data_IF_844071464757
#
_entry.id   IF_844071464757
#
_cell.length_a   1.000
_cell.length_b   1.000
_cell.length_c   1.000
_cell.angle_alpha   90.00
_cell.angle_beta   90.00
_cell.angle_gamma   90.00
#
_symmetry.space_group_name_H-M   'P 1'
#
loop_
_entity.id
_entity.type
_entity.pdbx_description
1 polymer ?
#
# COMPACT_ATOMS: atom_id res chain seq x y z
N UNK A 1 29.83 6.05 16.66
CA UNK A 1 29.64 6.40 15.12
C UNK A 1 28.22 6.40 14.48
N UNK A 2 28.34 7.61 13.58
CA UNK A 2 27.02 8.26 13.69
C UNK A 2 25.98 7.72 13.06
N UNK A 3 25.08 7.99 13.20
CA UNK A 3 23.66 7.77 12.59
C UNK A 3 23.49 8.25 11.20
N UNK A 4 23.75 9.06 10.81
CA UNK A 4 24.06 10.04 9.31
C UNK A 4 24.72 9.01 8.23
N UNK A 5 25.59 8.22 8.80
CA UNK A 5 26.68 7.14 7.90
C UNK A 5 25.92 6.11 7.74
N UNK A 6 25.15 5.72 8.46
CA UNK A 6 24.12 4.49 8.26
C UNK A 6 23.17 4.75 7.22
N UNK A 7 22.63 5.90 7.26
CA UNK A 7 21.36 6.02 6.03
C UNK A 7 21.97 6.31 4.75
N UNK A 8 23.24 6.67 4.86
CA UNK A 8 24.02 7.41 3.55
C UNK A 8 24.46 5.42 2.60
N UNK A 9 24.62 4.53 3.42
CA UNK A 9 25.22 3.34 3.14
C UNK A 9 23.98 2.50 2.18
N UNK A 10 22.50 2.89 2.84
CA UNK A 10 21.50 1.94 2.48
C UNK A 10 20.68 2.74 1.13
N UNK A 11 21.25 3.97 0.93
CA UNK A 11 20.55 4.74 -0.25
C UNK A 11 21.51 4.12 -1.64
N UNK A 12 22.95 4.06 -1.58
CA UNK A 12 23.64 3.21 -2.55
C UNK A 12 23.63 1.47 -3.03
N UNK A 13 22.59 0.96 -2.67
CA UNK A 13 22.62 -0.54 -3.08
C UNK A 13 21.20 -0.65 -3.08
N UNK A 14 20.44 0.51 -4.03
CA UNK A 14 18.93 -0.16 -4.73
C UNK A 14 19.33 -0.06 -6.00
N UNK A 15 20.47 0.37 -6.44
CA UNK A 15 20.74 0.45 -8.07
C UNK A 15 21.32 -0.84 -8.59
N UNK A 16 20.57 -2.02 -8.74
CA UNK A 16 20.99 -2.67 -9.82
C UNK A 16 19.71 -4.08 -9.65
N UNK A 17 18.79 -3.71 -10.57
CA UNK A 17 17.67 -5.37 -11.08
C UNK A 17 17.21 -4.48 -11.83
N UNK A 18 17.12 -4.13 -13.14
CA UNK A 18 16.20 -4.37 -14.18
C UNK A 18 16.20 -5.22 -14.65
N UNK A 19 15.34 -6.16 -14.27
CA UNK A 19 14.61 -7.74 -14.89
C UNK A 19 13.55 -6.81 -15.81
N UNK A 20 13.46 -7.16 -16.63
CA UNK A 20 12.34 -6.84 -18.04
C UNK A 20 11.65 -8.14 -17.53
N UNK A 21 10.72 -8.45 -16.94
CA UNK A 21 9.47 -9.47 -17.25
C UNK A 21 8.29 -9.11 -17.48
N UNK A 22 7.92 -9.21 -19.01
CA UNK A 22 6.94 -9.56 -19.68
C UNK A 22 5.70 -10.23 -19.24
N UNK A 23 5.22 -10.72 -18.20
CA UNK A 23 3.78 -11.56 -17.89
C UNK A 23 2.98 -11.20 -19.11
N UNK A 24 3.14 -12.03 -19.80
CA UNK A 24 2.03 -12.41 -20.69
C UNK A 24 0.66 -12.89 -20.32
N UNK A 25 -0.16 -12.62 -19.70
CA UNK A 25 -1.18 -12.90 -18.86
C UNK A 25 -2.58 -13.64 -20.00
N UNK A 26 -1.99 -15.35 -20.24
CA UNK A 26 -2.63 -15.85 -20.51
C UNK A 26 -3.96 -16.62 -19.91
N UNK A 27 -5.18 -16.07 -20.33
CA UNK A 27 -6.29 -16.53 -18.93
C UNK A 27 -7.21 -17.77 -20.03
N UNK A 28 -6.17 -18.75 -19.91
CA UNK A 28 -7.43 -20.16 -20.44
C UNK A 28 -8.20 -20.44 -19.38
N UNK A 29 -9.67 -20.58 -19.43
CA UNK A 29 -10.17 -20.53 -18.32
C UNK A 29 -9.74 -21.97 -18.04
N UNK A 30 -9.87 -22.67 -17.00
CA UNK A 30 -9.85 -24.49 -16.73
C UNK A 30 -11.06 -23.82 -15.41
N UNK A 31 -12.25 -24.21 -15.47
CA UNK A 31 -13.16 -24.63 -14.28
C UNK A 31 -12.71 -25.92 -13.53
N UNK A 32 -12.06 -25.54 -12.64
CA UNK A 32 -12.26 -26.94 -11.43
C UNK A 32 -12.42 -26.46 -10.34
N UNK A 33 -13.71 -26.56 -10.00
CA UNK A 33 -14.59 -26.66 -8.83
C UNK A 33 -13.85 -26.97 -7.72
N UNK A 34 -13.08 -26.53 -6.99
CA UNK A 34 -13.12 -27.20 -5.31
C UNK A 34 -13.38 -26.19 -3.78
N UNK A 35 -14.41 -27.03 -3.41
CA UNK A 35 -15.02 -26.01 -2.43
C UNK A 35 -13.94 -25.92 -1.06
N UNK A 36 -14.02 -24.47 -0.65
CA UNK A 36 -13.48 -23.94 0.23
C UNK A 36 -14.02 -22.27 0.28
N UNK A 37 -15.44 -22.45 1.68
CA UNK A 37 -15.91 -21.42 1.79
C UNK A 37 -15.54 -20.35 1.09
N UNK A 38 -16.14 -19.60 -0.03
CA UNK A 38 -15.88 -18.35 -0.94
C UNK A 38 -16.01 -17.47 -0.57
N UNK A 39 -16.03 -16.53 0.48
CA UNK A 39 -16.46 -15.33 0.47
C UNK A 39 -16.45 -14.90 -0.88
N UNK A 40 -17.11 -14.19 -1.52
CA UNK A 40 -16.97 -13.96 -2.59
C UNK A 40 -16.30 -12.76 -3.25
N UNK A 41 -15.23 -12.66 -3.72
CA UNK A 41 -14.23 -11.51 -3.42
C UNK A 41 -15.04 -10.50 -4.77
N UNK A 42 -15.77 -9.91 -5.09
CA UNK A 42 -16.21 -8.88 -5.98
C UNK A 42 -14.66 -8.01 -5.94
N UNK A 43 -14.46 -8.57 -6.76
CA UNK A 43 -12.88 -7.42 -7.60
C UNK A 43 -13.24 -6.04 -7.93
N UNK A 44 -13.26 -4.73 -7.57
CA UNK A 44 -13.42 -3.65 -8.59
C UNK A 44 -12.07 -3.67 -8.83
N UNK A 45 -12.47 -4.18 -10.67
CA UNK A 45 -10.96 -4.70 -11.48
C UNK A 45 -10.33 -3.47 -11.49
N UNK A 46 -11.30 -2.31 -11.28
CA UNK A 46 -10.32 -0.88 -11.86
C UNK A 46 -9.76 0.05 -11.10
N UNK A 47 -7.95 -0.43 -11.93
CA UNK A 47 -6.95 0.43 -11.07
C UNK A 47 -6.97 1.78 -11.48
N UNK A 48 -7.22 2.20 -10.34
CA UNK A 48 -7.11 3.85 -10.40
C UNK A 48 -6.46 4.16 -9.13
N UNK A 49 -5.86 5.73 -9.40
CA UNK A 49 -5.26 6.10 -8.30
C UNK A 49 -6.15 7.02 -7.74
N UNK A 50 -5.98 6.63 -6.45
CA UNK A 50 -6.69 7.27 -4.60
C UNK A 50 -5.59 8.44 -4.51
N UNK A 51 -6.23 9.16 -4.35
CA UNK A 51 -5.68 10.23 -2.79
C UNK A 51 -6.37 10.64 -1.53
N UNK A 52 -5.33 10.89 -0.50
CA UNK A 52 -6.51 10.93 0.98
C UNK A 52 -5.33 10.86 1.44
N UNK A 53 -5.57 10.52 2.79
CA UNK A 53 -4.62 10.07 4.00
C UNK A 53 -4.25 8.49 4.45
N UNK A 54 -2.78 8.35 4.57
CA UNK A 54 -2.79 7.04 4.73
C UNK A 54 -2.48 7.06 6.59
N UNK A 55 -3.00 6.29 7.11
CA UNK A 55 -2.81 6.33 8.39
C UNK A 55 -2.01 5.11 8.79
N UNK A 56 -1.28 5.01 9.65
CA UNK A 56 -0.72 3.70 10.86
C UNK A 56 -0.97 4.20 12.06
N UNK A 57 -1.46 2.98 12.57
CA UNK A 57 -1.58 2.78 14.16
C UNK A 57 -1.87 1.31 14.76
N UNK A 58 -1.60 1.16 15.96
CA UNK A 58 -2.18 -0.36 16.37
C UNK A 58 -1.96 -1.81 15.59
N UNK A 59 -0.32 -1.36 14.64
CA UNK A 59 -0.44 -2.39 13.77
C UNK A 59 -1.18 -2.43 12.42
N UNK A 60 -1.93 -1.54 12.57
CA UNK A 60 -2.40 -1.52 10.91
C UNK A 60 -2.62 -0.50 10.34
N UNK A 61 -2.49 -0.19 8.58
CA UNK A 61 -2.57 0.56 7.64
C UNK A 61 -3.99 0.94 7.12
N UNK A 62 -4.38 1.56 7.34
CA UNK A 62 -5.66 2.41 6.84
C UNK A 62 -5.15 3.56 5.83
N UNK A 63 -6.08 3.40 4.32
CA UNK A 63 -6.48 4.64 3.73
C UNK A 63 -7.88 5.41 3.74
N UNK A 64 -7.89 6.20 4.02
CA UNK A 64 -8.64 7.32 4.25
C UNK A 64 -8.71 8.14 2.88
N UNK A 65 -9.85 7.83 1.75
CA UNK A 65 -9.92 8.51 0.62
C UNK A 65 -10.41 10.17 0.97
N UNK A 66 -9.84 11.18 0.14
CA UNK A 66 -10.07 12.56 0.42
C UNK A 66 -11.60 12.69 0.00
N UNK A 67 -12.00 12.21 -1.15
CA UNK A 67 -13.13 12.57 -2.14
C UNK A 67 -14.31 11.34 -1.17
N UNK A 68 -14.27 10.81 -0.70
CA UNK A 68 -15.57 9.88 -0.10
C UNK A 68 -15.46 9.98 1.10
N UNK A 69 -13.96 10.00 1.98
CA UNK A 69 -14.04 9.43 3.50
C UNK A 69 -14.11 8.21 3.76
N UNK A 70 -14.11 7.35 3.01
CA UNK A 70 -14.17 5.96 2.76
C UNK A 70 -13.09 5.36 3.48
N UNK A 71 -13.38 4.56 4.27
CA UNK A 71 -11.77 3.66 5.11
C UNK A 71 -11.75 2.47 4.56
N UNK A 72 -10.34 2.15 3.94
CA UNK A 72 -10.10 1.27 3.33
C UNK A 72 -8.64 0.67 4.23
N UNK A 73 -8.91 -0.65 4.17
CA UNK A 73 -7.22 -1.50 4.97
C UNK A 73 -6.45 -1.09 3.56
N UNK A 74 -5.24 -1.21 4.11
CA UNK A 74 -3.98 -1.45 3.21
C UNK A 74 -3.22 -2.70 2.83
N UNK A 75 -3.42 -3.34 1.83
CA UNK A 75 -2.77 -4.53 1.57
C UNK A 75 -1.40 -3.99 0.27
N UNK A 76 0.54 -3.96 0.77
CA UNK A 76 0.96 -4.07 -0.58
C UNK A 76 2.04 -5.26 -0.81
N UNK A 77 1.41 -5.54 -1.84
CA UNK A 77 1.51 -7.53 -2.24
C UNK A 77 2.77 -7.33 -2.78
N UNK A 78 3.76 -6.04 -3.16
CA UNK A 78 4.75 -6.24 -3.81
C UNK A 78 5.96 -5.63 -2.66
N UNK A 79 5.66 -5.07 -1.57
CA UNK A 79 6.46 -4.54 -0.32
C UNK A 79 6.79 -5.40 1.28
N UNK A 80 7.59 -5.35 1.81
CA UNK A 80 7.59 -5.63 2.92
C UNK A 80 7.07 -4.98 4.16
N UNK A 81 5.75 -5.01 4.97
CA UNK A 81 5.17 -4.38 5.72
C UNK A 81 5.94 -3.84 6.78
N UNK A 82 7.20 -4.45 7.53
CA UNK A 82 7.78 -4.15 8.71
C UNK A 82 8.45 -3.10 7.90
N UNK A 83 8.76 -2.72 6.51
CA UNK A 83 9.59 -1.80 6.00
C UNK A 83 8.33 -0.25 5.97
N UNK A 84 7.69 -0.52 5.31
CA UNK A 84 6.43 0.67 5.14
C UNK A 84 6.14 0.89 6.77
N UNK A 85 5.81 0.05 7.49
CA UNK A 85 5.65 0.24 8.87
C UNK A 85 7.00 1.57 9.10
N UNK A 86 7.93 0.94 9.20
CA UNK A 86 9.00 2.38 9.78
C UNK A 86 9.23 3.22 8.77
N UNK A 87 9.00 3.28 7.42
CA UNK A 87 9.14 4.46 6.76
C UNK A 87 7.70 5.21 7.05
N UNK A 88 6.44 4.99 7.63
CA UNK A 88 5.49 5.49 7.92
C UNK A 88 5.89 6.14 9.46
N UNK A 89 6.27 5.62 10.55
CA UNK A 89 6.70 6.43 11.60
C UNK A 89 8.17 7.52 11.62
N UNK A 90 9.05 7.22 10.51
CA UNK A 90 10.23 7.87 10.27
C UNK A 90 9.85 9.38 9.71
N UNK A 91 8.62 9.09 8.77
CA UNK A 91 7.91 10.19 7.97
C UNK A 91 7.41 11.17 9.22
N UNK A 92 6.47 10.60 9.92
CA UNK A 92 5.68 10.96 10.82
C UNK A 92 6.08 11.76 12.27
N UNK A 93 7.42 11.39 12.28
CA UNK A 93 8.45 11.80 13.69
C UNK A 93 7.61 11.17 15.12
N UNK A 94 6.79 10.27 14.85
CA UNK A 94 6.36 9.60 15.79
C UNK A 94 5.30 10.21 16.35
N UNK A 95 4.79 11.55 15.50
CA UNK A 95 3.55 11.66 15.89
C UNK A 95 2.56 10.97 14.95
N UNK A 96 1.20 10.12 15.44
CA UNK A 96 0.53 9.99 14.81
C UNK A 96 -0.56 10.65 13.53
N UNK A 97 0.33 11.68 13.01
CA UNK A 97 -0.13 12.43 11.65
C UNK A 97 -0.76 11.57 10.76
N UNK A 98 -1.83 11.64 9.90
CA UNK A 98 -1.77 10.91 8.66
C UNK A 98 -0.93 11.92 8.14
N UNK A 99 -0.40 10.50 6.84
CA UNK A 99 0.58 10.80 6.05
C UNK A 99 -0.50 10.92 4.78
N UNK A 100 -0.43 12.51 3.97
CA UNK A 100 -1.00 12.80 2.57
C UNK A 100 -0.44 12.16 1.50
N UNK A 101 -1.15 11.27 0.81
CA UNK A 101 -0.67 10.13 -0.25
C UNK A 101 -1.04 9.86 -1.43
N UNK A 102 -0.98 9.54 -2.47
CA UNK A 102 -1.26 9.13 -4.04
C UNK A 102 -1.37 7.55 -3.68
N UNK A 103 -2.47 6.54 -3.95
CA UNK A 103 -2.16 5.12 -4.13
C UNK A 103 -3.03 4.82 -5.35
N UNK A 104 -1.62 3.79 -6.27
CA UNK A 104 -2.17 3.25 -7.20
C UNK A 104 -2.78 1.75 -7.06
N UNK A 105 -3.97 1.42 -7.15
CA UNK A 105 -4.65 0.04 -6.76
C UNK A 105 -6.02 0.10 -7.36
N UNK A 106 -6.44 -0.94 -6.55
CA UNK A 106 -7.99 -1.69 -7.24
C UNK A 106 -8.59 -2.17 -5.55
N UNK A 107 -9.50 -1.41 -5.37
CA UNK A 107 -10.29 -1.46 -4.34
C UNK A 107 -10.76 -3.05 -4.27
N UNK A 108 -10.64 -4.13 -3.64
CA UNK A 108 -11.43 -5.61 -3.27
C UNK A 108 -11.97 -5.50 -2.10
N UNK A 109 -13.50 -5.65 -2.95
CA UNK A 109 -14.77 -5.38 -1.80
C UNK A 109 -14.69 -7.13 -0.99
N UNK A 110 -14.91 -6.95 0.55
CA UNK A 110 -14.72 -8.28 1.04
C UNK A 110 -16.04 -8.42 2.10
N UNK A 111 -17.11 -9.31 1.20
CA UNK A 111 -18.72 -9.26 1.60
C UNK A 111 -18.67 -10.18 3.17
N UNK A 112 -17.50 -10.55 3.68
CA UNK A 112 -17.65 -10.70 4.89
C UNK A 112 -16.63 -9.73 5.70
N UNK A 113 -15.44 -9.12 5.63
CA UNK A 113 -14.70 -8.40 6.51
C UNK A 113 -15.71 -6.86 6.80
N UNK A 114 -16.28 -6.05 7.46
CA UNK A 114 -16.38 -5.03 7.88
C UNK A 114 -15.87 -3.66 7.14
N UNK A 115 -14.78 -3.87 6.55
CA UNK A 115 -14.13 -2.89 5.34
C UNK A 115 -13.13 -3.30 4.60
N UNK A 116 -13.55 -2.78 3.19
CA UNK A 116 -12.81 -3.16 1.80
C UNK A 116 -11.48 -2.69 2.06
N UNK A 117 -10.53 -3.62 1.24
CA UNK A 117 -9.06 -3.63 1.19
C UNK A 117 -8.67 -2.48 -0.49
N UNK A 118 -8.12 -1.55 0.16
CA UNK A 118 -7.03 -1.16 -1.03
C UNK A 118 -5.92 -2.10 -1.28
N UNK A 119 -5.69 -2.85 -2.45
CA UNK A 119 -4.50 -3.61 -2.39
C UNK A 119 -3.77 -2.46 -3.80
N UNK A 120 -2.59 -1.92 -2.97
CA UNK A 120 -1.66 -0.99 -3.46
C UNK A 120 -0.41 -1.49 -3.99
N UNK A 121 -0.22 -0.65 -5.51
CA UNK A 121 0.49 -1.82 -6.31
C UNK A 121 1.89 -0.30 -6.74
N UNK A 122 1.51 0.83 -6.23
CA UNK A 122 2.15 1.97 -6.86
C UNK A 122 2.18 3.16 -5.53
N UNK A 123 2.64 3.69 -4.83
CA UNK A 123 2.20 4.96 -3.80
C UNK A 123 3.51 6.02 -3.87
N UNK A 124 2.70 7.23 -3.77
CA UNK A 124 3.44 8.09 -3.82
C UNK A 124 3.00 9.20 -2.50
N UNK A 125 4.23 9.54 -1.54
CA UNK A 125 4.10 10.48 -0.49
C UNK A 125 3.92 11.79 -0.66
N UNK A 126 2.81 12.64 -0.57
CA UNK A 126 2.58 13.88 -1.10
C UNK A 126 2.74 14.94 -0.32
N UNK A 127 2.23 15.24 0.88
CA UNK A 127 2.65 16.09 2.14
C UNK A 127 3.20 15.08 3.29
N UNK A 128 4.01 15.60 3.99
CA UNK A 128 4.75 15.65 5.42
C UNK A 128 4.25 16.37 6.28
N UNK A 129 3.63 16.42 7.19
CA UNK A 129 3.13 17.61 8.53
C UNK A 129 4.93 17.59 9.08
N UNK A 130 4.94 19.15 9.15
CA UNK A 130 6.72 19.28 9.67
C UNK A 130 7.70 19.32 8.53
N UNK A 131 7.36 19.35 7.68
CA UNK A 131 8.56 19.40 6.58
C UNK A 131 8.48 21.00 5.60
N UNK A 132 7.64 21.81 6.53
CA UNK A 132 6.88 23.20 5.88
C UNK A 132 7.01 24.23 7.44
N UNK A 133 8.23 24.45 8.02
CA UNK A 133 8.96 25.68 8.70
C UNK A 133 10.15 25.27 8.68
#
# INVERSE_FOLDING_TARGET
MDFKKKIILFISSIFLSACSMQMEVNITKDDKNEERGAGIIVENTKLKTYKGWWVYGEGQHIFKDEETLDEYNLEFPYEDMKELSALYLAVCEMEYFPMECAMKGYIQKNISAKQNTLLVLDFEILYIEGCGE
#
